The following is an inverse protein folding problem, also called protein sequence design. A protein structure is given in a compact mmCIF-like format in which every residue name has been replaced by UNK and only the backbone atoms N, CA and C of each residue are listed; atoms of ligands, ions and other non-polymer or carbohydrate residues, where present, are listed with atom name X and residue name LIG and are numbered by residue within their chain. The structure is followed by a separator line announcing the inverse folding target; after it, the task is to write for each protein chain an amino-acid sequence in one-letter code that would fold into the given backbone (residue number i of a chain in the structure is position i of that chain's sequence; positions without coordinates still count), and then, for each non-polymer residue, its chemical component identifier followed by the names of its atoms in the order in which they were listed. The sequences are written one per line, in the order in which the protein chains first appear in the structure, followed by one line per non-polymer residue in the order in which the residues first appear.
data_IF_360235339256
#
_entry.id   IF_360235339256
#
_cell.length_a   1.000
_cell.length_b   1.000
_cell.length_c   1.000
_cell.angle_alpha   90.00
_cell.angle_beta   90.00
_cell.angle_gamma   90.00
#
_symmetry.space_group_name_H-M   'P 1'
#
loop_
_entity.id
_entity.type
_entity.pdbx_description
1 polymer ?
#
# COMPACT_ATOMS: atom_id res chain seq x y z
N UNK A 1 3.95 -21.66 4.33
CA UNK A 1 4.94 -20.69 4.01
C UNK A 1 3.85 -19.64 3.97
N UNK A 2 3.31 -19.06 6.03
CA UNK A 2 2.93 -18.07 6.08
C UNK A 2 2.85 -16.85 6.20
N UNK A 3 4.04 -16.32 5.42
CA UNK A 3 4.50 -15.35 5.07
C UNK A 3 3.79 -14.48 4.68
N UNK A 4 2.77 -14.86 3.64
CA UNK A 4 2.43 -13.84 2.33
C UNK A 4 0.55 -13.42 2.93
N UNK A 5 -0.24 -13.98 3.99
CA UNK A 5 -1.32 -13.51 3.91
C UNK A 5 -1.78 -12.57 4.20
N UNK A 6 -1.40 -11.70 4.97
CA UNK A 6 -1.49 -10.17 4.80
C UNK A 6 -0.59 -9.44 3.72
N UNK A 7 -0.20 -10.31 2.73
CA UNK A 7 0.30 -9.42 1.57
C UNK A 7 -0.76 -9.58 0.68
N UNK A 8 -1.65 -11.02 0.53
CA UNK A 8 -2.74 -11.31 -0.28
C UNK A 8 -3.79 -10.46 0.04
N UNK A 9 -4.41 -10.26 1.75
CA UNK A 9 -5.18 -9.43 1.89
C UNK A 9 -4.78 -8.03 1.78
N UNK A 10 -3.69 -7.40 1.64
CA UNK A 10 -3.26 -6.08 1.32
C UNK A 10 -3.72 -5.99 -0.51
N UNK A 11 -3.24 -6.74 -1.11
CA UNK A 11 -3.78 -6.26 -2.48
C UNK A 11 -4.94 -6.62 -2.79
N UNK A 12 -5.80 -7.92 -2.11
CA UNK A 12 -7.39 -8.00 -2.55
C UNK A 12 -7.96 -6.44 -2.12
N UNK A 13 -7.40 -5.84 -1.18
CA UNK A 13 -8.00 -4.62 -0.74
C UNK A 13 -7.79 -3.58 -1.76
N UNK A 14 -6.70 -3.42 -2.17
CA UNK A 14 -5.75 -2.57 -2.87
C UNK A 14 -6.54 -2.72 -4.50
N UNK A 15 -7.41 -3.89 -4.91
CA UNK A 15 -7.55 -4.23 -6.21
C UNK A 15 -9.26 -4.21 -5.70
N UNK A 16 -9.73 -3.88 -4.87
CA UNK A 16 -11.13 -3.66 -4.56
C UNK A 16 -11.23 -1.90 -4.29
N UNK A 17 -10.13 -1.33 -4.20
CA UNK A 17 -10.30 0.44 -3.87
C UNK A 17 -10.82 0.85 -5.52
N UNK A 18 -11.37 1.21 -6.11
CA UNK A 18 -11.64 1.47 -7.45
C UNK A 18 -10.41 3.15 -7.73
N UNK A 19 -11.00 4.03 -6.55
CA UNK A 19 -9.59 5.05 -6.59
C UNK A 19 -8.37 4.67 -6.61
N UNK A 20 -8.02 4.16 -6.47
CA UNK A 20 -6.12 3.60 -7.00
C UNK A 20 -6.20 3.26 -7.79
N UNK A 21 -7.38 2.76 -8.97
CA UNK A 21 -6.93 2.47 -10.31
C UNK A 21 -7.52 3.40 -11.36
N UNK A 22 -8.06 4.52 -10.51
CA UNK A 22 -8.91 5.63 -10.94
C UNK A 22 -7.43 6.76 -11.02
N UNK A 23 -6.49 6.96 -10.03
CA UNK A 23 -5.32 7.41 -10.00
C UNK A 23 -3.95 7.13 -10.15
N UNK A 24 -3.85 5.70 -10.55
CA UNK A 24 -2.98 5.06 -11.57
C UNK A 24 -3.26 4.98 -12.63
N UNK A 25 -4.38 4.73 -13.00
CA UNK A 25 -4.74 4.53 -14.54
C UNK A 25 -4.90 2.77 -14.78
N UNK A 26 -5.78 2.44 -15.09
CA UNK A 26 -6.16 0.70 -15.79
C UNK A 26 -5.32 1.15 -17.18
N UNK A 27 -4.97 -0.46 -17.12
CA UNK A 27 -4.07 -1.65 -16.14
C UNK A 27 -3.38 -1.28 -15.18
N UNK A 28 -4.00 -1.52 -13.96
CA UNK A 28 -2.68 -1.57 -12.87
C UNK A 28 -2.12 -2.78 -12.65
N UNK A 29 -0.64 -2.59 -12.87
CA UNK A 29 0.51 -3.82 -12.65
C UNK A 29 1.03 -3.91 -11.36
N UNK A 30 0.98 -5.13 -10.67
CA UNK A 30 1.13 -5.26 -9.12
C UNK A 30 2.89 -5.80 -9.78
N UNK A 31 3.80 -5.09 -8.95
CA UNK A 31 5.30 -5.53 -9.23
C UNK A 31 5.62 -6.62 -7.98
N UNK A 32 6.69 -7.18 -7.95
CA UNK A 32 7.04 -8.05 -6.78
C UNK A 32 7.67 -7.10 -6.04
N UNK A 33 7.51 -7.54 -4.51
CA UNK A 33 8.56 -6.66 -3.55
C UNK A 33 9.70 -7.23 -3.34
N UNK A 34 10.77 -6.65 -3.66
CA UNK A 34 11.94 -7.14 -3.42
C UNK A 34 12.39 -7.43 -2.19
N UNK A 35 12.58 -8.48 -1.32
CA UNK A 35 12.22 -8.83 0.02
C UNK A 35 13.98 -9.50 0.46
N UNK A 36 14.80 -8.65 -0.31
CA UNK A 36 16.38 -7.92 -0.04
C UNK A 36 16.41 -6.78 0.31
N UNK A 37 15.65 -6.30 -0.48
CA UNK A 37 15.33 -4.96 0.03
C UNK A 37 15.13 -4.66 1.55
N UNK A 38 16.47 -4.62 2.52
CA UNK A 38 16.38 -4.64 3.72
C UNK A 38 15.76 -2.86 4.41
N UNK A 39 16.24 -2.22 3.46
CA UNK A 39 15.73 -0.56 3.73
C UNK A 39 13.96 -0.74 3.78
N UNK A 40 13.65 -1.44 2.81
CA UNK A 40 12.04 -0.35 2.86
C UNK A 40 11.27 -1.88 3.11
N UNK A 41 11.79 -2.82 2.83
CA UNK A 41 11.36 -4.51 3.09
C UNK A 41 11.52 -5.15 4.43
N UNK A 42 11.34 -4.68 5.95
CA UNK A 42 11.15 -5.33 6.47
C UNK A 42 10.24 -6.23 7.61
N UNK A 43 11.02 -7.21 7.93
CA UNK A 43 9.90 -8.35 8.76
C UNK A 43 11.01 -8.72 10.19
N UNK A 44 9.97 -8.05 11.27
CA UNK A 44 10.34 -7.82 12.46
C UNK A 44 9.82 -8.65 13.30
N UNK A 45 10.45 -9.03 14.86
CA UNK A 45 9.45 -9.54 15.95
C UNK A 45 8.01 -9.49 15.90
N UNK A 46 7.58 -8.30 16.02
CA UNK A 46 6.25 -7.73 16.35
C UNK A 46 5.85 -6.97 15.07
N UNK A 47 6.02 -6.80 14.16
CA UNK A 47 5.56 -5.73 13.18
C UNK A 47 6.58 -6.17 11.75
N UNK A 48 5.76 -6.00 10.57
CA UNK A 48 5.74 -6.21 9.24
C UNK A 48 5.73 -4.86 8.18
N UNK A 49 7.22 -4.57 7.75
CA UNK A 49 6.58 -3.20 6.31
C UNK A 49 6.89 -4.12 5.21
N UNK A 50 6.16 -3.89 4.11
CA UNK A 50 6.23 -4.42 3.07
C UNK A 50 6.06 -3.23 1.76
N UNK A 51 6.91 -3.14 0.80
CA UNK A 51 6.86 -1.85 0.26
C UNK A 51 6.75 -2.68 -1.31
N UNK A 52 5.13 -2.17 -1.83
CA UNK A 52 5.29 -3.34 -3.41
C UNK A 52 4.91 -2.39 -4.58
N UNK A 53 5.82 -2.48 -5.18
CA UNK A 53 5.66 -1.39 -6.57
C UNK A 53 4.50 -1.54 -7.64
N UNK A 54 3.85 -0.26 -7.79
CA UNK A 54 2.80 -0.90 -8.36
C UNK A 54 3.10 0.54 -9.59
N UNK A 55 2.59 0.06 -11.13
CA UNK A 55 2.91 0.23 -12.47
C UNK A 55 1.01 0.74 -12.91
N UNK A 56 0.70 1.92 -12.70
CA UNK A 56 -0.47 2.16 -13.20
C UNK A 56 -0.67 2.82 -15.17
N UNK A 57 -0.92 2.85 -15.72
CA UNK A 57 -1.33 3.51 -16.79
C UNK A 57 -0.78 4.63 -17.02
N UNK A 58 -1.43 5.68 -16.07
CA UNK A 58 -1.16 7.31 -15.88
C UNK A 58 0.10 7.20 -14.88
N UNK A 59 0.42 6.51 -13.25
CA UNK A 59 1.25 6.88 -12.60
C UNK A 59 1.63 5.71 -11.93
N UNK A 60 3.16 5.92 -11.68
CA UNK A 60 3.52 4.76 -10.90
C UNK A 60 3.28 4.73 -9.15
N UNK A 61 4.01 4.23 -8.63
CA UNK A 61 4.14 4.19 -7.24
C UNK A 61 4.10 2.86 -6.11
N UNK A 62 3.88 3.06 -4.65
CA UNK A 62 4.45 2.06 -4.16
C UNK A 62 3.25 1.96 -3.60
N UNK A 63 2.89 0.37 -2.68
CA UNK A 63 1.59 -0.36 -1.97
C UNK A 63 2.97 -0.29 -0.30
N UNK A 64 3.15 0.44 0.48
CA UNK A 64 3.16 0.36 1.76
C UNK A 64 2.41 -0.69 2.41
N UNK A 65 2.73 -1.31 2.66
CA UNK A 65 2.07 -2.59 3.50
C UNK A 65 2.44 -2.29 4.97
N UNK A 66 1.27 -2.08 6.10
CA UNK A 66 1.77 -2.38 7.15
C UNK A 66 1.01 -3.80 7.67
N UNK A 67 2.19 -4.84 8.64
CA UNK A 67 1.09 -5.81 9.35
C UNK A 67 2.34 -5.82 10.96
N UNK A 68 1.49 -6.15 11.62
CA UNK A 68 1.60 -6.18 13.16
C UNK A 68 0.99 -7.77 13.56
N UNK A 69 1.76 -7.99 14.99
CA UNK A 69 1.04 -9.35 15.01
C UNK A 69 1.64 -8.65 17.10
N UNK A 70 0.81 -9.80 17.49
CA UNK A 70 0.36 -9.56 19.05
C UNK A 70 1.91 -10.06 19.68
N UNK A 71 2.54 -11.20 19.11
CA UNK A 71 3.11 -12.45 19.52
C UNK A 71 4.02 -12.84 18.93
N UNK A 72 5.37 -13.51 18.84
CA UNK A 72 5.87 -14.58 17.73
C UNK A 72 5.64 -15.41 17.36
N UNK A 73 4.24 -15.96 18.01
CA UNK A 73 3.36 -17.33 17.81
C UNK A 73 1.92 -16.61 17.20
N UNK A 74 1.97 -15.69 16.99
CA UNK A 74 0.35 -15.04 16.40
C UNK A 74 0.85 -14.99 14.62
N UNK A 75 -0.19 -14.83 13.75
CA UNK A 75 -0.37 -13.84 12.52
C UNK A 75 0.04 -13.02 12.60
N UNK A 76 1.32 -12.14 11.66
CA UNK A 76 1.13 -11.03 11.15
C UNK A 76 -0.35 -10.48 10.34
N UNK A 77 -1.39 -9.34 11.16
CA UNK A 77 -2.89 -9.57 11.00
C UNK A 77 -2.18 -7.97 9.98
N UNK A 78 -2.80 -7.48 9.35
CA UNK A 78 -2.73 -5.85 8.28
C UNK A 78 -3.24 -5.24 9.47
N UNK A 79 -2.10 -4.06 9.30
CA UNK A 79 -2.57 -3.25 10.16
C UNK A 79 -2.86 -1.62 9.27
N UNK A 80 -2.00 -1.32 8.36
CA UNK A 80 -2.25 -0.01 7.89
C UNK A 80 -1.90 -0.02 5.93
N UNK A 81 -2.71 0.44 5.44
CA UNK A 81 -1.94 0.67 4.29
C UNK A 81 -1.71 1.64 3.56
N UNK A 82 -1.03 2.15 2.68
CA UNK A 82 -0.67 3.42 2.66
C UNK A 82 -0.19 2.82 1.15
N UNK A 83 -0.74 4.23 0.02
CA UNK A 83 -0.36 4.25 -1.00
C UNK A 83 0.29 5.43 -1.41
N UNK A 84 2.06 5.39 -2.40
CA UNK A 84 2.48 6.62 -2.30
C UNK A 84 2.51 6.44 -3.73
N UNK A 85 2.07 7.75 -4.47
CA UNK A 85 2.18 7.96 -5.52
C UNK A 85 4.29 8.68 -6.10
N UNK A 86 4.42 8.49 -7.24
CA UNK A 86 6.14 8.96 -7.29
C UNK A 86 5.95 10.15 -8.06
N UNK A 87 4.73 11.30 -7.49
CA UNK A 87 4.21 11.94 -7.42
C UNK A 87 4.85 12.85 -5.56
N UNK A 88 5.26 11.93 -5.14
CA UNK A 88 5.03 12.26 -3.35
C UNK A 88 3.84 12.48 -3.34
N UNK A 89 2.38 11.87 -3.60
CA UNK A 89 1.28 11.95 -2.88
C UNK A 89 0.94 10.84 -2.01
N UNK A 90 0.41 10.93 -1.12
CA UNK A 90 0.44 9.50 0.17
C UNK A 90 -1.10 9.90 0.19
N UNK A 91 -1.32 8.33 -0.06
CA UNK A 91 -2.96 8.11 0.07
C UNK A 91 -3.32 6.99 1.10
N UNK A 92 -3.92 7.12 2.29
CA UNK A 92 -4.07 6.11 3.29
C UNK A 92 -5.74 5.52 2.66
N UNK A 93 -5.25 3.80 2.02
CA UNK A 93 -6.00 3.11 1.48
C UNK A 93 -7.10 2.23 2.52
N UNK A 94 -6.33 1.75 3.94
CA UNK A 94 -6.91 0.90 4.72
C UNK A 94 -6.34 1.22 6.20
N UNK A 95 -7.02 1.22 7.20
CA UNK A 95 -6.21 0.92 8.73
C UNK A 95 -7.11 0.30 9.63
N UNK A 96 -6.58 -1.04 9.99
CA UNK A 96 -7.50 -2.21 11.51
C UNK A 96 -7.60 -1.25 12.36
N UNK A 97 -6.99 0.07 12.98
CA UNK A 97 -7.34 0.48 14.15
C UNK A 97 -8.15 1.56 13.40
N UNK A 98 -9.15 1.90 14.33
CA UNK A 98 -10.27 3.02 13.76
C UNK A 98 -9.81 3.94 14.74
N UNK A 99 -8.58 4.85 14.20
CA UNK A 99 -8.94 5.99 15.13
C UNK A 99 -7.26 6.69 14.26
N UNK A 100 -8.02 7.69 13.23
CA UNK A 100 -7.69 8.93 12.76
C UNK A 100 -8.25 9.46 11.57
N UNK A 101 -9.43 10.09 12.04
CA UNK A 101 -10.06 11.07 10.88
C UNK A 101 -9.30 11.63 10.26
N UNK A 102 -9.96 11.88 8.79
CA UNK A 102 -9.04 12.97 7.63
C UNK A 102 -7.62 12.73 7.78
N UNK A 103 -7.21 12.06 6.86
CA UNK A 103 -6.25 12.34 5.47
C UNK A 103 -7.24 12.34 4.56
N UNK A 104 -6.74 13.29 3.71
CA UNK A 104 -7.67 14.44 2.89
C UNK A 104 -8.22 13.54 2.28
N UNK A 105 -9.71 13.70 2.00
CA UNK A 105 -10.89 13.10 1.10
C UNK A 105 -10.20 13.60 -0.33
N UNK A 106 -9.63 12.79 -1.15
CA UNK A 106 -9.32 12.94 -2.39
C UNK A 106 -10.51 14.42 -2.95
N UNK A 107 -10.12 15.48 -2.31
CA UNK A 107 -10.63 16.67 -2.90
C UNK A 107 -10.79 16.75 -4.38
N UNK A 108 -11.65 16.59 -5.25
CA UNK A 108 -11.64 17.39 -6.77
C UNK A 108 -10.88 18.42 -6.74
N UNK A 109 -9.85 18.36 -6.12
CA UNK A 109 -9.24 19.95 -6.69
C UNK A 109 -8.11 19.98 -6.88
N UNK A 110 -7.40 20.28 -8.53
CA UNK A 110 -6.80 20.83 -9.10
C UNK A 110 -5.87 19.32 -9.63
N UNK A 111 -5.93 18.97 -10.74
CA UNK A 111 -5.26 17.63 -11.89
C UNK A 111 -4.19 17.56 -11.20
N UNK A 112 -4.00 16.14 -9.95
CA UNK A 112 -2.96 16.04 -10.32
C UNK A 112 -1.98 15.77 -10.94
N UNK A 113 -0.85 16.58 -11.45
CA UNK A 113 0.21 16.51 -12.52
C UNK A 113 0.43 15.07 -13.22
N UNK A 114 -0.17 15.22 -14.33
CA UNK A 114 -0.50 13.94 -15.31
C UNK A 114 1.02 13.13 -15.14
N UNK A 115 1.06 12.14 -14.53
CA UNK A 115 2.44 11.45 -14.53
C UNK A 115 2.66 10.95 -15.58
N UNK A 116 3.75 11.45 -16.30
CA UNK A 116 4.80 11.39 -17.51
C UNK A 116 5.77 12.50 -17.58
N UNK A 117 6.71 12.44 -17.31
CA UNK A 117 7.93 13.03 -17.31
C UNK A 117 8.11 14.66 -17.76
#
# INVERSE_FOLDING_TARGET
MKKIEHYKEAVAILMEHEEVGNLLGKPLTIGNADVYDRENNYVGKIESKFLIPLFGANCDGYLNVFAKRENNLSEFLLEKLELETSGGDRYLIFTRSKEIEKSPKLSKQKRPRLCRE
#
